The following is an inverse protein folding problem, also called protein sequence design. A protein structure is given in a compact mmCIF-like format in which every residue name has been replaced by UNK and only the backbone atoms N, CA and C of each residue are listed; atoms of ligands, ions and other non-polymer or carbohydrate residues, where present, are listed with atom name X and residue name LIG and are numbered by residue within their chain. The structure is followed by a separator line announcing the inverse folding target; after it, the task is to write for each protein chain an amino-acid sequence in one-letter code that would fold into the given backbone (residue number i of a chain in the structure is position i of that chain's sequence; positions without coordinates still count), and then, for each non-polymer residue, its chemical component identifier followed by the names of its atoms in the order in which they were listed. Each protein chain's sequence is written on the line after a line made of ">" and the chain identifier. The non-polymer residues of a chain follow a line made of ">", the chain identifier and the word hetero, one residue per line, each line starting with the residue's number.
data_IF_029005142111
#
_entry.id   IF_029005142111
#
_cell.length_a   1.000
_cell.length_b   1.000
_cell.length_c   1.000
_cell.angle_alpha   90.00
_cell.angle_beta   90.00
_cell.angle_gamma   90.00
#
_symmetry.space_group_name_H-M   'P 1'
#
loop_
_entity.id
_entity.type
_entity.pdbx_description
1 polymer ?
#
# COMPACT_ATOMS: atom_id res chain seq x y z
N UNK A 1 -6.61 0.18 5.30
CA UNK A 1 -6.87 -1.00 5.06
C UNK A 1 -7.02 -1.61 7.42
N UNK A 2 -7.95 -2.53 6.88
CA UNK A 2 -7.93 -3.55 8.33
C UNK A 2 -6.80 -4.24 8.32
N UNK A 3 -5.70 -4.89 9.78
CA UNK A 3 -4.73 -5.83 9.20
C UNK A 3 -5.45 -7.08 9.78
N UNK A 4 -6.71 -7.46 9.98
CA UNK A 4 -6.71 -8.77 10.21
C UNK A 4 -7.64 -9.51 8.66
N UNK A 5 -7.71 -8.29 7.39
CA UNK A 5 -8.51 -8.51 6.13
C UNK A 5 -6.86 -9.23 5.63
N UNK A 6 -5.96 -8.47 5.51
CA UNK A 6 -4.41 -8.86 5.18
C UNK A 6 -3.79 -9.97 5.37
N UNK A 7 -4.43 -10.69 6.78
CA UNK A 7 -3.80 -11.78 6.94
C UNK A 7 -4.81 -13.50 6.54
N UNK A 8 -5.97 -12.78 5.98
CA UNK A 8 -7.15 -14.06 4.98
C UNK A 8 -6.10 -14.27 3.59
N UNK A 9 -5.63 -12.59 3.24
CA UNK A 9 -4.98 -13.14 1.99
C UNK A 9 -4.05 -13.64 1.82
N UNK A 10 -4.25 -14.18 0.64
CA UNK A 10 -3.01 -15.29 -0.10
C UNK A 10 -1.79 -14.55 -0.22
N UNK A 11 -0.76 -14.82 -0.32
CA UNK A 11 1.00 -14.20 -0.47
C UNK A 11 0.77 -13.76 -1.90
N UNK A 12 0.33 -14.45 -3.11
CA UNK A 12 0.23 -14.37 -4.56
C UNK A 12 -0.61 -12.66 -4.51
N UNK A 13 -1.74 -12.95 -4.00
CA UNK A 13 -2.55 -11.49 -3.68
C UNK A 13 -2.15 -10.50 -2.94
N UNK A 14 -1.27 -10.68 -2.02
CA UNK A 14 -0.56 -9.36 -1.32
C UNK A 14 0.64 -9.23 -1.77
N UNK A 15 1.73 -9.41 -2.97
CA UNK A 15 2.40 -9.34 -3.93
C UNK A 15 1.70 -7.97 -4.56
N UNK A 16 0.59 -8.64 -5.25
CA UNK A 16 -0.39 -7.90 -6.72
C UNK A 16 -0.99 -6.35 -5.89
N UNK A 17 -1.70 -6.35 -4.41
CA UNK A 17 -1.64 -5.31 -4.03
C UNK A 17 -0.59 -4.53 -3.78
N UNK A 18 0.58 -4.81 -3.21
CA UNK A 18 1.82 -4.20 -3.10
C UNK A 18 2.19 -3.19 -4.16
N UNK A 19 1.98 -3.86 -5.04
CA UNK A 19 2.45 -3.22 -6.38
C UNK A 19 1.27 -2.17 -6.82
N UNK A 20 -0.47 -2.40 -6.69
CA UNK A 20 -1.32 -1.45 -6.89
C UNK A 20 -0.81 -0.17 -5.94
N UNK A 21 -0.82 -0.79 -5.11
CA UNK A 21 -0.37 0.49 -3.69
C UNK A 21 0.62 1.55 -4.46
N UNK A 22 1.89 0.63 -4.48
CA UNK A 22 3.03 1.44 -5.20
C UNK A 22 2.56 2.08 -6.10
N UNK A 23 2.24 1.53 -7.22
CA UNK A 23 1.43 2.71 -8.48
C UNK A 23 0.52 3.78 -7.95
N UNK A 24 -0.53 3.56 -7.28
CA UNK A 24 -1.12 4.07 -6.93
C UNK A 24 -0.60 5.48 -6.13
N UNK A 25 0.41 5.42 -5.18
CA UNK A 25 1.43 5.99 -4.40
C UNK A 25 2.42 6.96 -5.31
N UNK A 26 2.48 6.73 -6.63
CA UNK A 26 3.52 6.98 -7.68
C UNK A 26 2.65 8.17 -8.32
N UNK A 27 1.51 7.57 -8.46
CA UNK A 27 0.61 8.61 -9.10
C UNK A 27 0.30 9.71 -8.24
N UNK A 28 -0.22 9.19 -7.24
CA UNK A 28 -1.01 10.37 -6.29
C UNK A 28 0.39 11.17 -6.29
N UNK A 29 1.56 10.91 -5.85
CA UNK A 29 3.12 12.06 -6.04
C UNK A 29 3.14 12.78 -7.16
N UNK A 30 3.07 12.47 -8.41
CA UNK A 30 3.06 13.39 -9.83
C UNK A 30 1.79 13.85 -9.93
N UNK A 31 0.41 13.07 -9.48
CA UNK A 31 -0.61 14.15 -9.22
C UNK A 31 -1.10 15.72 -8.45
N UNK A 32 0.16 14.95 -7.19
CA UNK A 32 -0.13 16.20 -6.35
C UNK A 32 1.33 17.25 -6.63
N UNK A 33 1.77 17.09 -7.75
CA UNK A 33 2.55 17.85 -8.54
C UNK A 33 2.09 19.26 -9.21
N UNK A 34 1.25 19.08 -9.87
CA UNK A 34 0.47 19.39 -10.84
C UNK A 34 -0.91 20.23 -10.47
N UNK A 35 -1.23 20.16 -9.24
CA UNK A 35 -2.51 20.35 -9.16
C UNK A 35 -2.54 20.47 -7.50
N UNK A 36 -3.35 21.37 -7.16
CA UNK A 36 -3.83 21.74 -5.72
C UNK A 36 -4.55 20.38 -5.08
N UNK A 37 -3.44 19.53 -4.38
CA UNK A 37 -4.01 18.50 -4.54
C UNK A 37 -4.95 18.19 -2.88
N UNK A 38 -6.61 18.15 -3.35
CA UNK A 38 -7.44 18.19 -2.11
C UNK A 38 -7.25 17.29 -0.80
N UNK A 39 -6.90 16.28 -1.51
CA UNK A 39 -6.90 14.99 -0.58
C UNK A 39 -5.28 14.73 0.01
N UNK A 40 -4.59 15.19 0.70
CA UNK A 40 -3.04 15.08 1.38
C UNK A 40 -3.32 13.87 1.86
N UNK A 41 -4.80 13.88 2.78
CA UNK A 41 -5.19 12.16 3.68
C UNK A 41 -4.58 11.03 2.85
N UNK A 42 -5.31 11.13 1.26
CA UNK A 42 -5.13 9.78 0.62
C UNK A 42 -3.87 9.16 0.42
N UNK A 43 -3.15 10.36 0.30
CA UNK A 43 -1.21 9.77 0.37
C UNK A 43 -0.50 9.55 1.52
N UNK A 44 -1.29 9.48 2.91
CA UNK A 44 -1.17 9.03 4.40
C UNK A 44 -1.73 7.67 4.47
N UNK A 45 -2.98 7.79 3.72
CA UNK A 45 -3.71 5.94 4.21
C UNK A 45 -2.55 5.04 3.28
N UNK A 46 -2.38 5.55 2.00
CA UNK A 46 -1.82 4.77 0.95
C UNK A 46 -0.59 3.96 1.85
N UNK A 47 0.17 4.99 2.34
CA UNK A 47 1.72 4.73 2.75
C UNK A 47 1.81 3.73 3.89
N UNK A 48 0.46 4.13 4.73
CA UNK A 48 0.11 3.26 5.85
C UNK A 48 -0.37 1.94 5.29
N UNK A 49 -0.78 1.88 4.49
CA UNK A 49 -1.22 -0.05 4.05
C UNK A 49 -0.23 -0.45 3.20
N UNK A 50 0.56 0.18 2.25
CA UNK A 50 1.90 -0.41 1.84
C UNK A 50 2.54 -0.99 3.34
N UNK A 51 3.26 0.16 3.96
CA UNK A 51 3.72 -0.68 5.69
C UNK A 51 3.43 -1.76 5.92
N UNK A 52 2.29 -1.75 6.28
CA UNK A 52 1.27 -3.04 6.95
C UNK A 52 1.53 -4.32 6.02
N UNK A 53 1.09 -4.25 4.76
CA UNK A 53 1.36 -5.03 3.74
C UNK A 53 2.98 -5.76 3.60
N UNK A 54 3.77 -4.89 3.80
CA UNK A 54 4.82 -5.47 3.79
C UNK A 54 5.31 -5.72 5.31
N UNK A 55 4.91 -5.28 6.49
CA UNK A 55 4.74 -5.97 8.10
C UNK A 55 4.54 -7.56 7.74
N UNK A 56 3.12 -7.53 7.17
CA UNK A 56 2.83 -8.71 7.08
C UNK A 56 3.40 -10.06 6.63
N UNK A 57 3.90 -9.16 5.16
CA UNK A 57 4.87 -10.57 4.60
C UNK A 57 6.08 -10.80 5.11
N UNK A 58 6.53 -9.75 6.02
CA UNK A 58 7.83 -9.86 6.43
C UNK A 58 7.99 -11.24 7.67
N UNK A 59 6.65 -10.94 8.56
CA UNK A 59 6.23 -11.91 9.46
C UNK A 59 5.53 -12.82 8.98
N UNK A 60 5.03 -13.99 7.70
CA UNK A 60 4.83 -14.97 6.91
C UNK A 60 6.53 -15.19 6.46
N UNK A 61 8.02 -14.63 6.66
CA UNK A 61 8.68 -15.03 6.05
C UNK A 61 9.14 -15.73 4.86
N UNK A 62 8.86 -14.47 3.59
CA UNK A 62 8.13 -14.85 2.37
C UNK A 62 9.30 -13.73 1.51
N UNK A 63 9.83 -12.90 2.35
CA UNK A 63 11.08 -12.01 2.31
C UNK A 63 11.88 -12.38 3.15
N UNK A 64 12.89 -13.28 2.69
CA UNK A 64 14.58 -13.56 2.76
C UNK A 64 15.26 -13.21 1.80
#
# INVERSE_FOLDING_TARGET
>A
MKMIELKKTEDTALAKLLSEKRKASRLFRFGVAGSKAKNVKEGRTLRKDIARILTLMKERGVVR
#
